data_IF_233880137591
#
_entry.id   IF_233880137591
#
_cell.length_a   1.000
_cell.length_b   1.000
_cell.length_c   1.000
_cell.angle_alpha   90.00
_cell.angle_beta   90.00
_cell.angle_gamma   90.00
#
_symmetry.space_group_name_H-M   'P 1'
#
loop_
_entity.id
_entity.type
_entity.pdbx_description
1 polymer ?
#
# COMPACT_ATOMS: atom_id res chain seq x y z
N UNK A 1 31.89 -19.84 -6.17
CA UNK A 1 30.64 -20.03 -6.50
C UNK A 1 29.69 -19.19 -6.08
N UNK A 2 29.96 -17.77 -6.74
CA UNK A 2 28.38 -16.90 -6.22
C UNK A 2 26.99 -16.88 -6.70
N UNK A 3 26.41 -16.26 -6.22
CA UNK A 3 25.04 -16.52 -6.49
C UNK A 3 24.78 -15.72 -7.59
N UNK A 4 23.99 -15.90 -9.07
CA UNK A 4 23.89 -15.12 -10.18
C UNK A 4 22.63 -14.22 -9.34
N UNK A 5 22.69 -13.23 -10.28
CA UNK A 5 22.31 -11.59 -9.93
C UNK A 5 20.64 -11.99 -10.55
N UNK A 6 19.15 -11.70 -10.63
CA UNK A 6 18.41 -11.62 -11.23
C UNK A 6 18.45 -10.48 -11.70
N UNK A 7 17.89 -10.61 -13.29
CA UNK A 7 17.83 -8.78 -14.24
C UNK A 7 16.53 -9.25 -14.79
N UNK A 8 15.51 -8.10 -14.40
CA UNK A 8 14.48 -7.70 -14.86
C UNK A 8 14.76 -6.85 -16.37
N UNK A 9 13.99 -6.90 -17.64
CA UNK A 9 13.96 -5.87 -18.72
C UNK A 9 12.38 -6.14 -19.00
N UNK A 10 12.02 -4.88 -19.70
CA UNK A 10 10.57 -4.25 -19.74
C UNK A 10 10.78 -3.54 -21.84
N UNK A 11 9.53 -4.18 -21.88
CA UNK A 11 9.10 -3.39 -23.34
C UNK A 11 7.17 -2.69 -23.68
N UNK A 12 7.03 -2.00 -24.44
CA UNK A 12 5.67 -1.12 -23.76
C UNK A 12 5.35 -0.76 -25.29
N UNK A 13 3.49 -0.57 -25.66
CA UNK A 13 2.68 -0.19 -26.66
C UNK A 13 1.39 0.09 -26.20
N UNK A 14 0.68 0.96 -27.55
CA UNK A 14 -0.24 1.40 -26.79
C UNK A 14 -1.92 1.45 -27.74
N UNK A 15 -3.10 2.24 -27.18
CA UNK A 15 -4.05 2.83 -27.10
C UNK A 15 -5.08 2.19 -28.43
N UNK A 16 -6.30 2.71 -28.49
CA UNK A 16 -7.67 3.50 -27.99
C UNK A 16 -8.90 3.22 -27.79
N UNK A 17 -9.65 3.86 -27.33
CA UNK A 17 -11.79 4.25 -27.36
C UNK A 17 -12.41 3.16 -26.29
N UNK A 18 -12.95 3.99 -25.38
CA UNK A 18 -14.22 4.08 -25.50
C UNK A 18 -14.83 3.04 -24.21
N UNK A 19 -14.49 2.31 -23.29
CA UNK A 19 -14.85 1.84 -22.03
C UNK A 19 -13.52 1.91 -21.32
N UNK A 20 -13.47 2.06 -19.78
CA UNK A 20 -12.71 2.45 -18.40
C UNK A 20 -11.96 0.74 -18.71
N UNK A 21 -10.98 1.05 -19.33
CA UNK A 21 -10.14 -0.06 -19.90
C UNK A 21 -8.54 0.81 -18.99
N UNK A 22 -8.14 0.05 -17.97
CA UNK A 22 -6.64 0.19 -17.49
C UNK A 22 -5.73 0.10 -18.88
N UNK A 23 -4.85 0.63 -19.01
CA UNK A 23 -4.42 0.13 -20.00
C UNK A 23 -3.76 -0.99 -20.04
N UNK A 24 -3.50 -1.57 -21.52
CA UNK A 24 -2.85 -2.53 -22.26
C UNK A 24 -1.53 -2.57 -21.85
N UNK A 25 -1.21 -3.37 -21.15
CA UNK A 25 0.52 -3.61 -20.87
C UNK A 25 1.01 -4.52 -19.46
N UNK A 26 0.30 -5.47 -19.59
CA UNK A 26 0.32 -6.75 -18.49
C UNK A 26 1.84 -7.42 -18.74
N UNK A 27 2.83 -6.24 -17.73
CA UNK A 27 4.13 -7.03 -17.07
C UNK A 27 3.61 -8.62 -16.41
N UNK A 28 3.75 -9.55 -17.20
CA UNK A 28 3.81 -10.46 -15.81
C UNK A 28 5.04 -10.68 -15.13
N UNK A 29 4.54 -10.27 -13.67
CA UNK A 29 6.10 -10.40 -13.03
C UNK A 29 5.47 -11.87 -12.42
N UNK A 30 6.48 -12.90 -12.59
CA UNK A 30 6.33 -14.67 -12.40
C UNK A 30 7.09 -14.34 -10.57
N UNK A 31 7.01 -14.19 -9.83
CA UNK A 31 7.71 -14.97 -8.41
C UNK A 31 8.33 -16.82 -8.83
N UNK A 32 9.06 -16.59 -9.59
CA UNK A 32 9.93 -17.87 -10.42
C UNK A 32 10.10 -18.68 -9.39
N UNK A 33 10.07 -18.40 -8.10
CA UNK A 33 11.00 -19.05 -6.85
C UNK A 33 9.87 -20.13 -6.19
N UNK A 34 8.28 -20.35 -6.42
CA UNK A 34 7.49 -21.30 -5.93
C UNK A 34 6.51 -21.80 -6.60
N UNK A 35 6.34 -21.69 -7.57
CA UNK A 35 5.74 -22.18 -8.73
C UNK A 35 4.44 -22.14 -8.23
N UNK A 36 3.69 -20.46 -7.48
CA UNK A 36 2.92 -19.94 -7.36
C UNK A 36 2.05 -19.05 -8.20
N UNK A 37 1.07 -19.51 -8.90
CA UNK A 37 0.33 -18.30 -9.89
C UNK A 37 0.37 -17.22 -9.29
N UNK A 38 1.00 -15.84 -9.93
CA UNK A 38 0.41 -14.50 -9.10
C UNK A 38 -0.14 -13.79 -10.37
N UNK A 39 -1.66 -13.39 -10.32
CA UNK A 39 -2.02 -12.67 -11.17
C UNK A 39 -2.72 -11.17 -11.57
N UNK A 40 -1.63 -10.66 -11.74
CA UNK A 40 -1.61 -8.81 -11.61
C UNK A 40 -2.95 -8.75 -12.71
N UNK A 41 -3.55 -7.91 -12.39
CA UNK A 41 -5.10 -6.98 -12.68
C UNK A 41 -6.04 -7.70 -12.77
N UNK A 42 -7.50 -7.25 -12.70
CA UNK A 42 -8.92 -7.42 -12.40
C UNK A 42 -9.51 -8.01 -14.18
N UNK A 43 -7.98 -8.39 -14.61
CA UNK A 43 -8.68 -9.15 -15.87
C UNK A 43 -8.54 -10.65 -15.53
N UNK A 44 -8.70 -10.93 -14.57
CA UNK A 44 -8.96 -12.53 -14.05
C UNK A 44 -10.28 -12.75 -12.91
N UNK A 45 -10.52 -11.92 -12.53
CA UNK A 45 -11.63 -11.62 -11.98
C UNK A 45 -13.04 -10.99 -11.70
N UNK A 46 -13.83 -11.54 -12.15
CA UNK A 46 -14.94 -10.62 -12.90
C UNK A 46 -15.85 -10.74 -11.59
N UNK A 47 -16.26 -11.55 -10.64
CA UNK A 47 -16.98 -11.51 -9.31
C UNK A 47 -16.67 -12.70 -8.26
N UNK A 48 -16.93 -12.08 -7.13
CA UNK A 48 -16.79 -13.09 -5.63
C UNK A 48 -17.88 -13.36 -5.54
N UNK A 49 -17.99 -14.53 -5.05
CA UNK A 49 -19.71 -14.66 -4.57
C UNK A 49 -19.48 -15.60 -3.51
N UNK A 50 -19.30 -14.81 -1.73
CA UNK A 50 -19.40 -15.98 -0.70
C UNK A 50 -20.90 -16.15 -0.60
N UNK A 51 -20.95 -17.59 -1.27
CA UNK A 51 -22.28 -18.01 -1.02
C UNK A 51 -21.60 -19.60 -0.55
N UNK A 52 -22.04 -20.48 0.45
CA UNK A 52 -21.52 -21.68 0.71
C UNK A 52 -20.29 -21.81 0.10
N UNK A 53 -18.96 -21.16 0.51
CA UNK A 53 -17.60 -21.54 0.63
C UNK A 53 -16.72 -21.77 -0.65
N UNK A 54 -17.92 -21.69 -1.31
CA UNK A 54 -17.13 -21.75 -3.08
C UNK A 54 -16.83 -20.37 -3.69
N UNK A 55 -15.33 -19.95 -3.92
CA UNK A 55 -14.85 -19.03 -4.67
C UNK A 55 -14.70 -19.68 -6.12
N UNK A 56 -15.34 -18.91 -6.95
CA UNK A 56 -15.11 -19.35 -8.25
C UNK A 56 -14.71 -17.87 -9.16
N UNK A 57 -12.90 -17.98 -9.81
CA UNK A 57 -12.55 -16.94 -10.44
C UNK A 57 -12.81 -17.31 -11.77
N UNK A 58 -13.40 -16.39 -12.49
CA UNK A 58 -13.79 -16.77 -13.98
C UNK A 58 -12.39 -15.45 -14.77
N UNK A 59 -11.58 -16.32 -15.25
CA UNK A 59 -10.66 -15.46 -16.76
C UNK A 59 -11.59 -15.08 -17.25
N UNK A 60 -11.22 -13.37 -17.60
CA UNK A 60 -11.93 -12.75 -19.29
C UNK A 60 -11.32 -13.40 -20.12
N UNK A 61 -10.32 -13.85 -20.23
CA UNK A 61 -9.66 -14.69 -21.71
C UNK A 61 -11.08 -16.03 -21.48
N UNK A 62 -11.23 -16.76 -20.73
CA UNK A 62 -12.27 -17.96 -20.75
C UNK A 62 -13.01 -18.09 -20.03
N UNK A 63 -14.44 -17.35 -19.60
CA UNK A 63 -15.51 -17.20 -18.76
C UNK A 63 -16.00 -18.26 -18.57
N UNK A 64 -15.76 -19.24 -19.52
CA UNK A 64 -16.68 -20.81 -19.05
C UNK A 64 -15.78 -21.67 -18.58
N UNK A 65 -14.65 -21.00 -17.91
CA UNK A 65 -13.63 -22.26 -17.06
C UNK A 65 -13.56 -21.76 -15.70
N UNK A 66 -14.63 -21.68 -14.63
CA UNK A 66 -14.25 -21.94 -13.24
C UNK A 66 -12.97 -22.61 -12.86
N UNK A 67 -12.11 -22.10 -11.72
CA UNK A 67 -11.33 -22.94 -10.80
C UNK A 67 -11.88 -22.81 -9.52
N UNK A 68 -11.79 -24.24 -8.70
CA UNK A 68 -12.09 -24.29 -7.20
C UNK A 68 -10.93 -24.16 -6.09
N UNK A 69 -11.26 -23.81 -5.54
CA UNK A 69 -10.10 -23.73 -4.09
C UNK A 69 -10.59 -24.15 -3.04
N UNK A 70 -9.83 -24.98 -2.39
CA UNK A 70 -10.58 -25.66 -1.04
C UNK A 70 -10.34 -24.56 0.06
N UNK A 71 -9.43 -23.32 0.39
CA UNK A 71 -9.32 -22.62 1.05
C UNK A 71 -8.49 -21.39 0.56
N UNK A 72 -9.51 -19.89 1.44
CA UNK A 72 -9.06 -18.70 0.86
C UNK A 72 -8.65 -17.62 2.09
N UNK A 73 -7.64 -16.88 1.59
CA UNK A 73 -6.81 -16.33 2.34
C UNK A 73 -7.99 -14.92 1.75
N UNK A 74 -8.44 -13.77 2.47
CA UNK A 74 -8.27 -12.26 2.43
C UNK A 74 -6.95 -11.59 2.86
N UNK A 75 -6.71 -10.89 1.80
CA UNK A 75 -5.05 -10.56 2.08
C UNK A 75 -5.27 -9.02 1.71
N UNK A 76 -6.50 -8.57 2.09
CA UNK A 76 -6.88 -7.04 1.54
C UNK A 76 -6.66 -6.04 2.43
N UNK A 77 -6.49 -4.66 2.45
CA UNK A 77 -6.98 -3.74 3.33
C UNK A 77 -8.20 -3.84 3.85
N UNK A 78 -8.60 -3.26 5.30
CA UNK A 78 -9.46 -3.52 6.21
C UNK A 78 -10.70 -2.87 5.84
N UNK A 79 -10.62 -1.78 4.85
CA UNK A 79 -11.67 -1.37 4.46
C UNK A 79 -12.23 -2.34 2.76
N UNK A 80 -11.56 -2.82 2.34
CA UNK A 80 -12.00 -4.04 1.05
C UNK A 80 -12.84 -4.80 2.03
N UNK A 81 -12.04 -5.27 3.19
CA UNK A 81 -12.40 -6.85 3.84
C UNK A 81 -13.61 -6.51 4.27
N UNK A 82 -14.29 -5.35 5.27
CA UNK A 82 -15.33 -4.86 5.59
C UNK A 82 -16.55 -5.03 4.39
N UNK A 83 -16.40 -4.96 3.09
CA UNK A 83 -17.45 -5.00 2.06
C UNK A 83 -17.70 -6.27 1.45
N UNK A 84 -16.23 -7.58 2.14
CA UNK A 84 -16.30 -8.61 1.14
C UNK A 84 -16.70 -9.62 1.91
N UNK A 85 -16.60 -9.54 3.39
CA UNK A 85 -17.24 -10.57 4.57
C UNK A 85 -18.55 -10.50 4.76
N UNK A 86 -19.17 -11.55 4.90
CA UNK A 86 -20.66 -11.72 4.96
C UNK A 86 -21.05 -10.71 6.57
N UNK A 87 -22.25 -9.78 6.03
CA UNK A 87 -23.32 -9.23 7.13
C UNK A 87 -23.43 -9.80 8.41
N UNK A 88 -22.75 -9.38 9.77
CA UNK A 88 -23.16 -10.02 10.64
C UNK A 88 -21.71 -10.90 11.51
N UNK A 89 -20.83 -11.19 10.40
CA UNK A 89 -19.49 -11.97 10.85
C UNK A 89 -18.75 -10.64 12.04
N UNK A 90 -18.02 -11.22 12.87
CA UNK A 90 -17.73 -10.39 13.57
C UNK A 90 -16.27 -9.83 13.52
N UNK A 91 -15.56 -9.93 12.51
CA UNK A 91 -14.40 -9.85 11.84
C UNK A 91 -15.00 -8.76 10.39
N UNK A 92 -16.25 -8.64 10.30
CA UNK A 92 -16.72 -7.84 9.24
C UNK A 92 -17.15 -6.53 10.31
N UNK A 93 -17.94 -6.49 11.08
CA UNK A 93 -17.93 -5.11 12.08
C UNK A 93 -17.07 -4.48 12.88
N UNK A 94 -15.94 -5.55 13.01
CA UNK A 94 -14.35 -4.92 13.34
C UNK A 94 -13.55 -3.95 12.80
N UNK A 95 -13.79 -4.65 11.57
CA UNK A 95 -12.57 -4.48 9.98
C UNK A 95 -13.81 -2.84 9.43
N UNK A 96 -15.19 -3.04 9.71
CA UNK A 96 -15.82 -2.07 9.48
C UNK A 96 -15.84 -0.73 10.63
N UNK A 97 -15.08 -0.85 11.75
CA UNK A 97 -15.13 0.13 13.07
C UNK A 97 -13.97 0.71 12.80
N UNK A 98 -13.07 0.62 11.86
CA UNK A 98 -11.83 1.18 11.80
C UNK A 98 -11.81 2.69 11.10
N UNK A 99 -11.27 3.84 12.05
CA UNK A 99 -11.51 4.70 11.34
C UNK A 99 -10.19 5.25 10.09
N UNK A 100 -9.95 5.77 8.90
CA UNK A 100 -8.83 5.70 8.16
C UNK A 100 -8.04 6.75 8.93
N UNK A 101 -6.74 6.56 8.52
CA UNK A 101 -5.10 7.18 9.23
C UNK A 101 -4.90 7.64 7.90
N UNK A 102 -4.82 8.58 7.37
CA UNK A 102 -4.03 8.99 6.10
C UNK A 102 -2.60 9.76 6.43
N UNK A 103 -2.18 9.60 5.50
CA UNK A 103 -0.53 9.52 5.30
C UNK A 103 -0.58 10.09 3.89
N UNK A 104 0.20 11.46 4.05
CA UNK A 104 0.99 12.24 2.51
C UNK A 104 2.34 11.82 2.40
N UNK A 105 2.87 11.40 0.92
CA UNK A 105 3.61 11.79 0.54
C UNK A 105 3.90 12.90 -0.36
N UNK A 106 5.17 13.50 -0.04
CA UNK A 106 5.54 14.38 -1.09
C UNK A 106 6.74 13.82 -1.73
N UNK A 107 7.84 13.47 -2.69
CA UNK A 107 8.78 13.38 -3.37
C UNK A 107 9.19 14.75 -4.52
N UNK A 108 10.22 15.30 -3.85
CA UNK A 108 10.79 16.68 -4.28
C UNK A 108 11.74 16.19 -4.35
N UNK A 109 11.84 16.42 -5.90
CA UNK A 109 13.15 16.52 -6.89
C UNK A 109 13.90 18.10 -6.88
N UNK A 110 15.18 17.96 -6.50
CA UNK A 110 15.80 19.28 -6.31
C UNK A 110 17.18 19.80 -6.41
N UNK A 111 17.82 20.91 -6.95
CA UNK A 111 18.98 21.18 -7.60
C UNK A 111 20.00 21.44 -6.45
N UNK A 112 19.43 21.57 -5.48
CA UNK A 112 20.70 21.22 -4.13
C UNK A 112 19.74 20.71 -2.98
N UNK A 113 20.86 20.49 -2.08
CA UNK A 113 20.18 19.33 -0.87
C UNK A 113 19.43 20.20 -0.01
N UNK A 114 18.29 19.56 0.51
CA UNK A 114 17.06 20.08 1.34
C UNK A 114 18.05 19.97 2.35
N UNK A 115 18.78 18.57 3.18
CA UNK A 115 18.87 18.56 4.26
C UNK A 115 20.29 17.82 4.34
N UNK A 116 21.19 18.13 5.04
CA UNK A 116 22.45 17.39 5.82
C UNK A 116 22.35 15.64 5.98
N UNK A 117 21.10 15.11 6.22
CA UNK A 117 20.99 13.75 7.32
C UNK A 117 20.45 12.86 5.92
N UNK A 118 20.64 11.90 6.14
CA UNK A 118 19.61 10.96 5.62
C UNK A 118 17.99 10.84 5.65
N UNK A 119 17.95 10.77 7.08
CA UNK A 119 16.54 10.54 7.64
C UNK A 119 16.64 12.40 8.72
N UNK A 120 15.42 13.10 8.24
CA UNK A 120 15.22 14.23 9.15
C UNK A 120 13.57 14.15 9.94
N UNK A 121 13.86 14.23 11.09
CA UNK A 121 12.89 14.37 11.90
C UNK A 121 12.07 16.25 12.55
N UNK A 122 11.32 16.61 12.48
CA UNK A 122 10.24 17.81 12.67
C UNK A 122 9.53 17.36 13.30
N UNK A 123 10.78 18.35 14.25
CA UNK A 123 9.05 18.44 16.49
C UNK A 123 8.78 19.86 15.67
N UNK A 124 7.55 19.86 16.54
CA UNK A 124 6.65 20.77 16.48
C UNK A 124 6.57 21.71 15.01
N UNK A 125 6.17 20.58 14.42
CA UNK A 125 6.05 20.86 12.72
C UNK A 125 4.53 19.95 12.27
N UNK A 126 3.53 20.24 11.44
CA UNK A 126 3.15 19.05 10.45
C UNK A 126 4.04 18.15 9.99
N UNK A 127 5.23 18.61 9.09
CA UNK A 127 6.02 17.96 8.81
C UNK A 127 6.35 16.81 9.60
N UNK A 128 6.72 15.41 9.81
CA UNK A 128 7.11 14.83 10.26
C UNK A 128 8.45 14.24 10.44
N UNK A 129 8.36 13.78 8.73
CA UNK A 129 9.78 12.98 8.42
C UNK A 129 10.32 13.90 6.91
N UNK A 130 11.23 13.85 6.77
CA UNK A 130 11.89 14.00 5.67
C UNK A 130 13.24 12.66 5.07
N UNK A 131 13.03 12.19 4.21
CA UNK A 131 13.95 11.41 3.81
C UNK A 131 14.70 11.58 2.53
N UNK A 132 16.05 11.50 2.68
CA UNK A 132 17.20 11.57 1.64
C UNK A 132 17.13 10.33 0.73
N UNK A 133 16.69 10.22 -0.48
CA UNK A 133 16.53 8.97 -1.54
C UNK A 133 17.28 9.04 -2.55
N UNK A 134 18.59 10.36 -2.37
CA UNK A 134 18.99 10.52 -3.77
C UNK A 134 19.64 9.10 -4.22
N UNK A 135 20.20 8.51 -3.08
CA UNK A 135 21.09 7.01 -3.48
C UNK A 135 20.29 6.21 -4.46
N UNK A 136 18.97 6.32 -4.35
CA UNK A 136 18.13 5.70 -5.55
C UNK A 136 18.13 5.81 -6.27
N UNK A 137 18.86 7.50 -6.92
CA UNK A 137 18.45 7.70 -8.10
C UNK A 137 19.62 7.02 -9.21
N UNK A 138 19.11 6.72 -10.66
CA UNK A 138 20.29 6.07 -11.83
C UNK A 138 21.60 6.69 -11.38
N UNK A 139 23.12 6.61 -11.79
CA UNK A 139 24.17 6.62 -11.84
C UNK A 139 24.35 7.55 -12.79
N UNK A 140 24.75 8.75 -12.32
CA UNK A 140 25.52 10.23 -13.01
C UNK A 140 23.79 10.72 -12.99
N UNK A 141 22.84 10.74 -11.95
CA UNK A 141 22.09 11.59 -12.14
C UNK A 141 22.21 13.23 -11.50
N UNK A 142 21.46 13.97 -11.76
CA UNK A 142 22.26 15.38 -11.60
C UNK A 142 21.03 16.37 -10.47
N UNK A 143 21.03 16.50 -9.31
CA UNK A 143 20.20 16.82 -8.08
C UNK A 143 19.93 15.79 -7.28
N UNK A 144 18.76 15.95 -5.99
CA UNK A 144 18.49 15.15 -5.45
C UNK A 144 17.02 15.08 -4.93
N UNK A 145 16.56 14.00 -4.48
CA UNK A 145 15.29 13.48 -4.66
C UNK A 145 15.25 12.91 -2.54
N UNK A 146 13.83 13.84 -2.36
CA UNK A 146 13.63 13.63 -0.95
C UNK A 146 12.11 13.45 -0.92
N UNK A 147 11.62 11.99 -0.11
CA UNK A 147 10.52 12.07 0.90
C UNK A 147 9.95 12.49 1.81
N UNK A 148 9.34 13.90 1.71
CA UNK A 148 8.25 14.29 2.51
C UNK A 148 7.47 13.71 3.26
N UNK A 149 7.30 13.46 4.38
CA UNK A 149 5.95 12.55 5.07
C UNK A 149 4.80 13.27 6.26
N UNK A 150 4.14 13.27 6.03
CA UNK A 150 3.05 13.55 7.05
C UNK A 150 1.54 12.58 7.79
N UNK A 151 1.66 11.98 8.60
CA UNK A 151 1.58 11.14 8.96
C UNK A 151 -0.30 11.67 9.82
N UNK A 152 -1.41 11.12 9.73
CA UNK A 152 -2.52 11.37 10.53
C UNK A 152 -3.12 12.84 9.61
N UNK A 153 -2.83 13.39 8.60
CA UNK A 153 -3.22 14.53 8.01
C UNK A 153 -4.74 14.50 7.87
N UNK A 154 -5.77 14.16 8.72
CA UNK A 154 -7.32 14.21 8.16
C UNK A 154 -7.70 15.12 7.81
N UNK A 155 -7.60 16.29 8.77
CA UNK A 155 -7.98 17.67 8.57
C UNK A 155 -7.74 18.52 7.12
N UNK A 156 -6.76 17.89 6.40
CA UNK A 156 -6.04 18.96 5.35
C UNK A 156 -6.06 17.45 4.05
N UNK A 157 -5.71 16.55 4.09
CA UNK A 157 -5.46 15.55 3.19
C UNK A 157 -6.54 15.87 2.02
N UNK A 158 -7.39 16.72 2.42
CA UNK A 158 -8.38 17.37 0.83
C UNK A 158 -8.46 18.45 0.06
N UNK A 159 -6.93 19.40 1.00
CA UNK A 159 -6.17 20.22 0.52
C UNK A 159 -5.84 19.91 -0.99
N UNK A 160 -5.23 21.03 -1.96
CA UNK A 160 -4.77 20.94 -3.28
C UNK A 160 -3.61 20.55 -2.81
N UNK A 161 -2.87 19.47 -3.71
CA UNK A 161 -1.34 19.01 -3.61
C UNK A 161 -0.33 20.52 -3.84
N UNK A 162 -0.77 21.80 -4.28
CA UNK A 162 0.16 22.91 -4.50
C UNK A 162 -0.41 23.17 -2.91
N UNK A 163 -1.18 23.48 -2.12
CA UNK A 163 -1.19 23.73 -0.51
C UNK A 163 -0.61 22.72 0.21
N UNK A 164 -0.67 22.04 -0.01
CA UNK A 164 -0.01 20.33 0.65
C UNK A 164 1.79 21.04 0.85
N UNK A 165 1.98 21.32 -0.80
CA UNK A 165 3.24 21.49 -1.39
C UNK A 165 4.22 22.29 -0.49
N UNK A 166 3.60 23.45 -0.83
CA UNK A 166 3.63 25.04 0.16
C UNK A 166 3.73 25.13 1.79
N UNK A 167 2.96 23.90 2.35
CA UNK A 167 2.54 23.58 3.49
C UNK A 167 4.24 22.50 4.11
N UNK A 168 4.61 21.99 3.42
CA UNK A 168 5.53 21.15 3.39
C UNK A 168 6.93 22.03 3.27
N UNK A 169 7.16 22.62 1.81
CA UNK A 169 8.95 23.51 1.69
C UNK A 169 8.43 24.85 2.66
N UNK A 170 7.55 25.15 3.40
CA UNK A 170 7.66 26.77 4.49
C UNK A 170 8.21 25.63 6.11
N UNK A 171 7.88 24.43 6.18
CA UNK A 171 8.26 23.80 7.31
C UNK A 171 9.62 23.63 6.91
N UNK A 172 10.02 22.75 5.70
CA UNK A 172 11.24 22.13 5.61
C UNK A 172 12.40 24.18 5.90
N UNK A 173 12.01 24.88 5.36
CA UNK A 173 12.59 26.63 4.79
C UNK A 173 12.65 26.63 6.39
N UNK A 174 11.68 26.34 7.04
CA UNK A 174 11.55 27.09 8.38
C UNK A 174 12.40 26.66 9.62
N UNK A 175 13.23 25.09 9.87
CA UNK A 175 13.04 24.55 10.31
C UNK A 175 15.03 23.94 10.02
N UNK A 176 14.97 23.84 8.83
CA UNK A 176 16.30 24.28 7.18
C UNK A 176 16.67 25.20 6.97
N UNK A 177 16.98 26.24 7.18
CA UNK A 177 17.47 27.52 6.81
C UNK A 177 18.08 27.61 5.35
N UNK A 178 18.79 26.42 5.56
CA UNK A 178 19.94 26.46 4.56
C UNK A 178 19.42 26.06 3.25
N UNK A 179 18.10 25.45 3.09
CA UNK A 179 17.34 24.45 2.11
C UNK A 179 16.49 25.86 1.28
N UNK A 180 16.55 27.31 2.23
CA UNK A 180 15.90 28.35 1.01
C UNK A 180 16.33 29.26 -0.15
N UNK A 181 17.53 27.95 -0.53
CA UNK A 181 18.61 28.10 -1.65
C UNK A 181 17.95 27.27 -3.16
N UNK A 182 17.40 26.45 -2.59
CA UNK A 182 17.35 25.16 -3.09
C UNK A 182 15.68 25.54 -4.37
N UNK A 183 15.71 25.09 -5.46
CA UNK A 183 14.55 25.07 -6.25
C UNK A 183 14.32 23.51 -6.51
N UNK A 184 12.91 23.61 -6.18
CA UNK A 184 11.57 22.02 -6.38
C UNK A 184 11.83 21.96 -7.62
N UNK A 185 12.60 21.34 -8.60
CA UNK A 185 12.68 21.01 -9.74
C UNK A 185 11.29 20.28 -10.62
N UNK A 186 11.10 19.51 -9.49
CA UNK A 186 9.73 18.42 -9.72
C UNK A 186 9.04 18.19 -8.48
N UNK A 187 7.97 17.79 -8.73
CA UNK A 187 7.53 17.16 -7.39
C UNK A 187 6.28 16.24 -7.58
N UNK A 188 5.99 15.59 -7.08
CA UNK A 188 4.85 14.39 -6.61
C UNK A 188 4.18 14.43 -5.34
N UNK A 189 2.97 14.35 -5.46
CA UNK A 189 2.14 14.49 -4.28
C UNK A 189 1.28 12.95 -4.07
N UNK A 190 1.53 12.34 -3.22
CA UNK A 190 1.17 11.03 -2.81
C UNK A 190 -0.09 11.50 -1.79
N UNK A 191 -1.41 11.16 -1.57
CA UNK A 191 -2.43 11.30 -0.86
C UNK A 191 -2.87 10.12 -0.62
N UNK A 192 -2.35 9.26 0.43
CA UNK A 192 -2.92 7.63 1.20
C UNK A 192 -3.98 8.13 1.92
N UNK A 193 -5.13 7.85 1.39
CA UNK A 193 -6.18 8.15 2.61
C UNK A 193 -6.58 6.91 3.58
N UNK A 194 -6.35 5.94 3.05
CA UNK A 194 -6.96 4.80 4.03
C UNK A 194 -5.15 3.96 4.51
N UNK A 195 -3.99 5.05 4.06
CA UNK A 195 -2.84 4.39 4.62
C UNK A 195 -2.21 3.58 5.54
N UNK A 196 -3.05 3.58 6.64
CA UNK A 196 -3.33 2.41 7.62
C UNK A 196 -4.81 2.88 8.25
N UNK A 197 -4.75 2.04 9.48
CA UNK A 197 -5.99 2.49 10.33
C UNK A 197 -5.72 3.28 11.45
N UNK A 198 -6.35 4.37 12.08
CA UNK A 198 -6.15 5.19 13.33
C UNK A 198 -5.99 3.83 14.18
N UNK A 199 -5.15 3.69 15.34
CA UNK A 199 -4.79 3.41 16.81
C UNK A 199 -5.71 3.60 17.61
N UNK A 200 -6.31 3.49 18.49
CA UNK A 200 -6.74 3.88 19.50
C UNK A 200 -6.55 3.31 20.96
N UNK A 201 -6.02 3.21 22.03
CA UNK A 201 -6.31 2.52 23.34
C UNK A 201 -6.62 1.51 23.48
N UNK A 202 -6.54 0.31 23.55
CA UNK A 202 -7.00 -1.03 23.82
C UNK A 202 -7.37 -1.36 22.45
N UNK A 203 -7.11 -0.94 21.22
CA UNK A 203 -7.79 -1.71 19.99
C UNK A 203 -7.00 -2.83 19.69
N UNK A 204 -5.79 -2.41 19.76
CA UNK A 204 -5.11 -4.12 19.41
C UNK A 204 -5.97 -4.98 20.16
N UNK A 205 -6.19 -5.15 21.28
CA UNK A 205 -7.09 -6.16 21.72
C UNK A 205 -8.21 -6.74 20.74
N UNK A 206 -8.91 -5.77 20.26
CA UNK A 206 -10.04 -6.16 19.32
C UNK A 206 -9.81 -6.51 18.38
N UNK A 207 -8.97 -6.34 17.52
CA UNK A 207 -8.63 -6.75 16.22
C UNK A 207 -9.35 -8.18 16.00
N UNK A 208 -9.68 -8.86 14.55
CA UNK A 208 -9.84 -9.90 14.67
C UNK A 208 -8.62 -10.99 14.38
N UNK A 209 -8.98 -12.35 14.77
CA UNK A 209 -7.47 -12.89 14.21
C UNK A 209 -7.51 -13.84 12.67
N UNK A 210 -7.32 -14.45 12.52
CA UNK A 210 -7.08 -14.75 10.97
C UNK A 210 -8.49 -15.86 10.62
N UNK A 211 -9.18 -16.71 11.54
CA UNK A 211 -10.19 -17.48 11.72
C UNK A 211 -11.70 -16.33 11.25
N UNK A 212 -12.32 -16.82 10.15
CA UNK A 212 -13.59 -16.15 10.26
C UNK A 212 -14.90 -17.30 10.52
N UNK A 213 -15.91 -16.56 10.79
CA UNK A 213 -17.10 -17.63 10.79
C UNK A 213 -17.00 -18.85 9.51
N UNK A 214 -16.59 -17.92 8.64
CA UNK A 214 -16.55 -19.12 7.05
C UNK A 214 -15.53 -19.84 7.19
N UNK A 215 -15.40 -21.54 6.99
CA UNK A 215 -14.59 -22.81 7.53
C UNK A 215 -13.02 -22.81 6.44
N UNK A 216 -13.77 -22.56 5.63
CA UNK A 216 -12.35 -22.09 4.85
C UNK A 216 -11.91 -20.92 4.40
N UNK A 217 -12.29 -19.57 5.18
CA UNK A 217 -11.96 -18.40 4.93
C UNK A 217 -11.02 -17.49 5.66
N UNK A 218 -9.88 -17.33 5.58
CA UNK A 218 -8.89 -16.28 6.40
C UNK A 218 -8.76 -15.32 6.44
N UNK A 219 -8.40 -14.37 7.44
CA UNK A 219 -7.57 -12.84 7.41
C UNK A 219 -6.64 -13.12 6.93
N UNK A 220 -5.74 -11.97 6.72
CA UNK A 220 -4.69 -11.91 6.86
C UNK A 220 -4.05 -10.19 6.34
N UNK A 221 -3.66 -9.71 6.79
CA UNK A 221 -3.50 -8.14 7.30
C UNK A 221 -2.85 -7.52 8.38
N UNK A 222 -2.15 -6.52 8.31
CA UNK A 222 -1.52 -5.70 9.43
C UNK A 222 -2.79 -5.24 10.54
N UNK A 223 -4.09 -5.17 9.67
CA UNK A 223 -4.92 -4.88 10.52
C UNK A 223 -5.85 -5.80 11.69
N UNK A 224 -4.87 -7.30 11.07
CA UNK A 224 -5.53 -8.31 12.23
C UNK A 224 -4.70 -8.59 13.56
N UNK A 225 -4.77 -9.33 14.56
CA UNK A 225 -4.66 -9.52 15.88
C UNK A 225 -3.01 -10.17 15.19
N UNK A 226 -2.33 -9.43 14.92
CA UNK A 226 -1.14 -9.77 15.27
C UNK A 226 0.16 -9.77 16.40
N UNK A 227 -0.79 -8.73 17.45
CA UNK A 227 0.53 -8.14 18.93
C UNK A 227 0.88 -6.95 18.28
N UNK A 228 1.31 -6.35 17.20
CA UNK A 228 1.85 -5.51 16.67
C UNK A 228 1.18 -4.18 15.73
N UNK A 229 1.78 -3.19 15.95
CA UNK A 229 0.83 -1.75 14.99
C UNK A 229 0.93 -2.31 13.72
N UNK A 230 0.20 -1.20 12.92
CA UNK A 230 -0.16 -1.98 11.50
C UNK A 230 1.23 -1.34 10.98
N UNK A 231 1.99 -2.23 10.74
CA UNK A 231 3.39 -2.33 10.01
C UNK A 231 3.57 -3.76 8.89
N UNK A 232 4.23 -2.97 8.25
CA UNK A 232 4.82 -4.40 7.35
C UNK A 232 5.29 -5.72 8.04
N UNK A 233 5.85 -5.98 9.64
CA UNK A 233 6.24 -6.85 10.39
C UNK A 233 4.92 -7.66 10.65
N UNK A 234 3.88 -6.74 11.06
CA UNK A 234 2.55 -6.96 11.36
C UNK A 234 1.93 -8.00 10.09
N UNK A 235 2.23 -6.94 8.72
CA UNK A 235 1.50 -7.54 8.12
C UNK A 235 1.92 -8.80 7.82
N UNK A 236 3.24 -9.50 7.84
CA UNK A 236 3.99 -10.50 7.29
C UNK A 236 3.76 -11.75 8.39
N UNK A 237 3.93 -11.12 9.55
CA UNK A 237 3.12 -12.19 10.69
C UNK A 237 1.94 -12.24 10.62
N UNK A 238 0.80 -11.37 10.11
CA UNK A 238 -0.89 -12.08 9.97
C UNK A 238 -0.91 -12.85 8.73
N UNK A 239 0.17 -13.15 7.57
CA UNK A 239 0.21 -13.66 6.49
C UNK A 239 1.05 -15.14 7.10
N UNK A 240 1.45 -15.46 8.11
CA UNK A 240 1.86 -16.15 8.74
C UNK A 240 0.96 -16.84 9.77
N UNK A 241 0.00 -16.37 10.26
CA UNK A 241 -0.92 -16.70 11.04
C UNK A 241 -1.78 -17.59 10.49
N UNK A 242 -2.33 -16.34 9.44
CA UNK A 242 -3.54 -17.54 8.25
C UNK A 242 -3.07 -18.49 7.60
N UNK A 243 -1.35 -18.49 7.20
CA UNK A 243 -1.37 -19.87 6.85
C UNK A 243 -1.30 -21.19 8.15
N UNK A 244 -0.71 -21.01 9.17
CA UNK A 244 -1.05 -22.10 10.04
C UNK A 244 -2.17 -22.22 10.82
N UNK A 245 -3.44 -21.22 10.33
CA UNK A 245 -4.66 -21.28 10.49
C UNK A 245 -5.53 -22.65 9.47
N UNK A 246 -4.93 -22.49 8.07
CA UNK A 246 -5.11 -23.53 7.32
C UNK A 246 -4.68 -24.86 7.53
N UNK A 247 -3.62 -25.31 8.00
CA UNK A 247 -2.98 -26.61 8.43
C UNK A 247 -1.42 -26.76 7.69
#
# INVERSE_FOLDING_TARGET
MPPSALQMRVCSGKSPAGHFLAPHGTRRFILIGAGLPICFSLSWVSFLRLREAVFTSRRRSNPSRSTVFDDFVLAVPWAAAAKLLPMGDRAQQLAASFLPGPILGIHLWTDLPLAPDLITGFLDSPLHWLFDRTSTLPDGHTGHLYAAVISAISDRIDQSGKELLELVLSEIHRLLPGSRNCNVTHHVVYKSRDATFMGSPGEPLTRPGPVTSIQNLFLAGDWTQTGLPATIEGAVLSGLKSAFAIG
#
